data_IF_205316008826
#
_entry.id   IF_205316008826
#
_cell.length_a   1.000
_cell.length_b   1.000
_cell.length_c   1.000
_cell.angle_alpha   90.00
_cell.angle_beta   90.00
_cell.angle_gamma   90.00
#
_symmetry.space_group_name_H-M   'P 1'
#
loop_
_entity.id
_entity.type
_entity.pdbx_description
1 polymer ?
#
# COMPACT_ATOMS: atom_id res chain seq x y z
N UNK A 1 -22.18 -50.68 35.98
CA UNK A 1 -20.71 -50.06 35.46
C UNK A 1 -21.31 -49.36 34.22
N UNK A 2 -22.09 -48.43 34.36
CA UNK A 2 -22.52 -47.26 33.30
C UNK A 2 -22.71 -46.00 33.72
N UNK A 3 -21.97 -45.68 34.98
CA UNK A 3 -21.91 -43.97 35.34
C UNK A 3 -20.81 -43.48 35.02
N UNK A 4 -19.13 -44.53 34.78
CA UNK A 4 -18.10 -43.66 34.39
C UNK A 4 -18.03 -43.30 32.82
N UNK A 5 -18.65 -43.95 32.18
CA UNK A 5 -18.53 -43.76 30.53
C UNK A 5 -19.13 -42.53 29.97
N UNK A 6 -20.23 -42.33 30.71
CA UNK A 6 -20.69 -41.17 30.28
C UNK A 6 -19.76 -39.53 31.22
N UNK A 7 -19.47 -39.86 32.23
CA UNK A 7 -18.40 -38.89 32.57
C UNK A 7 -17.10 -38.52 31.71
N UNK A 8 -16.97 -39.34 31.13
CA UNK A 8 -15.29 -39.71 30.24
C UNK A 8 -15.98 -39.07 29.17
N UNK A 9 -16.80 -39.22 28.51
CA UNK A 9 -17.82 -38.65 27.41
C UNK A 9 -17.76 -36.74 27.47
N UNK A 10 -18.24 -36.66 28.47
CA UNK A 10 -18.22 -35.11 28.81
C UNK A 10 -17.14 -34.19 28.73
N UNK A 11 -15.99 -34.90 29.61
CA UNK A 11 -14.70 -34.53 29.45
C UNK A 11 -14.14 -34.22 28.56
N UNK A 12 -14.18 -35.49 27.43
CA UNK A 12 -13.96 -35.41 25.90
C UNK A 12 -14.45 -34.07 25.26
N UNK A 13 -15.81 -34.04 24.98
CA UNK A 13 -16.26 -32.79 24.55
C UNK A 13 -16.14 -31.74 24.61
N UNK A 14 -15.57 -31.56 26.28
CA UNK A 14 -15.59 -30.27 26.88
C UNK A 14 -14.02 -29.60 26.33
N UNK A 15 -13.07 -30.87 26.42
CA UNK A 15 -11.56 -30.68 25.91
C UNK A 15 -11.93 -30.19 24.26
N UNK A 16 -12.21 -30.70 23.77
CA UNK A 16 -12.20 -30.67 22.24
C UNK A 16 -12.89 -29.59 22.07
N UNK A 17 -13.96 -29.09 22.73
CA UNK A 17 -15.05 -28.05 22.26
C UNK A 17 -13.69 -26.46 22.89
N UNK A 18 -13.15 -26.66 23.82
CA UNK A 18 -11.79 -25.78 24.37
C UNK A 18 -11.10 -25.93 23.26
N UNK A 19 -10.53 -26.48 22.55
CA UNK A 19 -9.56 -26.57 21.84
C UNK A 19 -9.66 -25.79 20.43
N UNK A 20 -10.88 -26.14 20.01
CA UNK A 20 -11.69 -25.48 18.70
C UNK A 20 -12.06 -24.40 19.16
N UNK A 21 -12.17 -24.02 19.97
CA UNK A 21 -12.29 -22.25 20.28
C UNK A 21 -10.61 -21.81 20.77
N UNK A 22 -9.64 -22.14 21.17
CA UNK A 22 -8.29 -21.83 21.01
C UNK A 22 -8.01 -21.78 19.53
N UNK A 23 -8.19 -22.65 18.92
CA UNK A 23 -8.14 -22.46 17.29
C UNK A 23 -8.84 -21.66 16.61
N UNK A 24 -10.03 -21.58 16.70
CA UNK A 24 -10.66 -20.42 16.54
C UNK A 24 -10.59 -18.80 16.55
N UNK A 25 -9.91 -18.93 18.20
CA UNK A 25 -9.23 -17.26 18.35
C UNK A 25 -7.83 -17.51 18.21
N UNK A 26 -6.81 -18.40 18.07
CA UNK A 26 -5.72 -18.01 17.30
C UNK A 26 -5.32 -17.97 15.78
N UNK A 27 -6.33 -18.25 15.22
CA UNK A 27 -6.48 -17.98 13.59
C UNK A 27 -7.04 -16.34 13.43
N UNK A 28 -7.65 -15.63 14.14
CA UNK A 28 -8.22 -14.52 14.39
C UNK A 28 -7.17 -13.14 14.85
N UNK A 29 -5.99 -13.66 15.19
CA UNK A 29 -4.69 -13.22 15.11
C UNK A 29 -3.61 -13.16 14.35
N UNK A 30 -4.40 -12.70 13.39
CA UNK A 30 -2.82 -12.61 11.84
C UNK A 30 -3.39 -11.07 12.14
N UNK A 31 -2.62 -10.68 13.19
CA UNK A 31 -2.35 -9.25 13.14
C UNK A 31 -1.87 -8.99 11.56
N UNK A 32 -2.34 -8.14 10.42
CA UNK A 32 -1.66 -7.33 9.63
C UNK A 32 -0.27 -6.87 9.66
N UNK A 33 0.68 -7.67 8.99
CA UNK A 33 1.96 -7.32 9.41
C UNK A 33 2.55 -5.93 8.87
N UNK A 34 1.25 -5.40 8.48
CA UNK A 34 1.23 -3.74 7.58
C UNK A 34 -0.12 -2.92 7.64
N UNK A 35 0.39 -2.03 7.55
CA UNK A 35 -0.43 -0.82 7.36
C UNK A 35 -0.66 0.12 6.38
N UNK A 36 -1.90 0.28 5.43
CA UNK A 36 -1.96 1.25 4.51
C UNK A 36 -2.72 2.38 4.61
N UNK A 37 -1.83 3.12 3.82
CA UNK A 37 -2.49 5.32 4.12
C UNK A 37 -2.51 5.46 3.06
N UNK A 38 -2.82 6.66 2.45
CA UNK A 38 -2.75 7.31 0.93
C UNK A 38 -2.62 8.68 1.52
N UNK A 39 -1.57 8.97 0.55
CA UNK A 39 -1.11 10.48 0.67
C UNK A 39 -1.33 11.13 -0.19
N UNK A 40 -1.79 12.03 -0.37
CA UNK A 40 -2.45 13.36 -1.40
C UNK A 40 -1.48 14.28 -1.11
N UNK A 41 -0.93 14.58 -2.55
CA UNK A 41 0.01 15.67 -3.00
C UNK A 41 -0.55 16.34 -3.43
N UNK A 42 -0.66 18.08 -3.48
CA UNK A 42 -1.11 18.88 -4.45
C UNK A 42 0.09 19.58 -4.53
N UNK A 43 0.99 19.46 -6.12
CA UNK A 43 1.64 19.80 -6.56
C UNK A 43 1.74 20.89 -7.62
N UNK A 44 2.24 21.65 -7.91
CA UNK A 44 2.79 22.49 -8.95
C UNK A 44 4.27 22.37 -10.06
N UNK A 45 3.76 21.77 -11.09
CA UNK A 45 4.69 21.47 -11.97
C UNK A 45 5.24 22.44 -12.61
N UNK A 46 6.14 22.33 -13.27
CA UNK A 46 7.28 23.20 -14.47
C UNK A 46 7.68 22.53 -15.25
N UNK A 47 7.41 22.63 -16.14
CA UNK A 47 7.95 21.50 -17.60
C UNK A 47 9.66 22.26 -17.65
N UNK A 48 10.82 20.89 -18.13
CA UNK A 48 11.77 21.49 -18.20
C UNK A 48 11.38 22.57 -19.51
N UNK A 49 11.11 22.30 -20.58
CA UNK A 49 11.62 23.45 -21.74
C UNK A 49 10.34 24.75 -21.70
N UNK A 50 9.79 25.01 -20.69
CA UNK A 50 9.07 25.67 -20.85
C UNK A 50 8.70 26.34 -18.87
N UNK A 51 8.39 27.42 -18.60
CA UNK A 51 8.20 28.10 -17.35
C UNK A 51 6.75 27.72 -17.29
N UNK A 52 5.99 27.27 -18.17
CA UNK A 52 4.20 27.14 -17.92
C UNK A 52 4.31 25.91 -17.35
N UNK A 53 2.97 26.14 -16.40
CA UNK A 53 2.67 25.52 -14.91
C UNK A 53 1.45 24.47 -15.13
N UNK A 54 1.54 22.90 -14.72
CA UNK A 54 0.30 22.80 -14.37
C UNK A 54 0.31 22.34 -13.54
N UNK A 55 -1.09 22.18 -13.00
CA UNK A 55 -1.17 20.99 -11.29
C UNK A 55 -1.79 20.02 -11.89
N UNK A 56 -1.34 19.01 -10.61
CA UNK A 56 -1.06 18.03 -10.23
C UNK A 56 -1.61 17.54 -8.92
N UNK A 57 -2.89 16.41 -8.95
CA UNK A 57 -2.87 16.12 -7.47
C UNK A 57 -2.39 14.44 -7.18
N UNK A 58 -1.54 14.28 -6.73
CA UNK A 58 -0.87 13.02 -6.57
C UNK A 58 -1.17 12.21 -5.47
N UNK A 59 -1.42 11.02 -5.43
CA UNK A 59 -1.60 10.05 -4.24
C UNK A 59 -1.09 9.02 -4.09
N UNK A 60 -0.14 8.80 -3.47
CA UNK A 60 0.85 7.76 -2.98
C UNK A 60 0.24 6.71 -2.20
N UNK A 61 0.37 5.61 -2.66
CA UNK A 61 -0.33 4.48 -1.06
C UNK A 61 1.03 4.10 -0.65
N UNK A 62 0.59 4.21 0.47
CA UNK A 62 2.03 4.03 1.41
C UNK A 62 1.35 2.86 2.15
N UNK A 63 2.33 1.25 2.54
CA UNK A 63 2.00 0.21 2.76
C UNK A 63 3.18 0.32 3.75
N UNK A 64 3.32 0.34 5.00
CA UNK A 64 4.32 0.09 6.29
C UNK A 64 4.51 -0.68 7.01
N UNK A 65 5.51 -1.00 7.47
CA UNK A 65 5.54 -2.29 8.22
C UNK A 65 4.77 -2.31 9.66
N UNK A 66 4.33 -3.00 10.23
CA UNK A 66 3.61 -2.83 11.69
C UNK A 66 4.60 -4.33 12.37
N UNK A 67 5.21 -3.85 13.06
CA UNK A 67 5.50 -4.61 13.89
C UNK A 67 4.96 -5.82 15.19
N UNK A 68 4.83 -7.16 14.72
CA UNK A 68 4.17 -8.19 14.94
C UNK A 68 4.86 -8.95 15.97
N UNK A 69 4.96 -9.32 17.17
CA UNK A 69 5.38 -10.49 17.45
C UNK A 69 5.58 -11.67 16.65
N UNK A 70 6.77 -11.94 16.47
CA UNK A 70 6.79 -13.17 15.29
C UNK A 70 7.48 -12.70 13.92
N UNK A 71 6.77 -11.52 13.67
CA UNK A 71 7.18 -11.04 12.15
C UNK A 71 8.94 -11.10 11.94
N UNK A 72 9.07 -10.93 10.53
CA UNK A 72 10.98 -10.28 10.37
C UNK A 72 11.31 -9.58 10.65
N UNK A 73 12.26 -9.06 11.48
CA UNK A 73 13.29 -8.64 11.82
C UNK A 73 13.99 -7.73 10.90
N UNK A 74 13.79 -6.76 10.45
CA UNK A 74 14.42 -6.04 9.75
C UNK A 74 15.18 -5.05 10.17
N UNK A 75 16.55 -5.38 10.04
CA UNK A 75 17.81 -4.57 10.21
C UNK A 75 18.73 -3.76 9.80
N UNK A 76 17.88 -3.25 8.56
CA UNK A 76 17.99 -2.11 7.70
C UNK A 76 17.42 -1.83 6.86
N UNK A 77 16.48 -1.18 7.89
CA UNK A 77 15.10 -0.56 6.67
C UNK A 77 14.94 0.00 5.43
N UNK A 78 14.78 -0.70 4.41
CA UNK A 78 14.24 0.17 3.02
C UNK A 78 13.07 0.68 2.92
N UNK A 79 13.16 2.22 2.11
CA UNK A 79 12.35 2.66 1.39
C UNK A 79 12.01 2.02 0.26
N UNK A 80 11.01 1.81 -0.72
CA UNK A 80 10.77 1.33 -1.86
C UNK A 80 9.33 2.07 -2.12
N UNK A 81 10.16 2.93 -3.28
CA UNK A 81 9.18 3.67 -4.32
C UNK A 81 8.46 2.95 -5.93
N UNK A 82 7.21 3.04 -5.97
CA UNK A 82 7.02 2.24 -7.19
C UNK A 82 6.27 3.23 -8.12
N UNK A 83 6.99 3.24 -9.29
CA UNK A 83 6.50 4.47 -10.17
C UNK A 83 6.07 3.48 -11.57
N UNK A 84 5.05 3.76 -11.60
CA UNK A 84 4.08 3.01 -12.59
C UNK A 84 4.25 3.42 -14.27
N UNK A 85 3.78 2.47 -15.11
CA UNK A 85 3.78 2.56 -16.97
C UNK A 85 2.55 3.22 -17.06
N UNK A 86 2.24 3.56 -18.05
CA UNK A 86 0.96 4.09 -18.61
C UNK A 86 -0.17 3.12 -18.80
N UNK A 87 -1.23 3.33 -17.93
CA UNK A 87 -2.61 2.70 -18.01
C UNK A 87 -3.01 1.94 -17.11
N UNK A 88 -1.89 1.89 -16.04
CA UNK A 88 -1.93 0.97 -14.58
C UNK A 88 -2.37 2.17 -13.48
N UNK A 89 -2.30 1.83 -12.27
CA UNK A 89 -2.56 2.49 -11.25
C UNK A 89 -2.02 1.60 -9.89
N UNK A 90 -1.86 2.36 -8.73
CA UNK A 90 -0.94 1.52 -7.69
C UNK A 90 -1.80 -0.05 -7.23
N UNK A 91 -3.04 -0.70 -7.61
CA UNK A 91 -3.14 -1.68 -7.17
C UNK A 91 -2.62 -2.98 -8.40
N UNK A 92 -1.87 -2.57 -9.03
CA UNK A 92 -0.89 -3.37 -9.83
C UNK A 92 -0.01 -4.04 -8.85
N UNK A 93 0.98 -3.38 -8.06
CA UNK A 93 1.97 -3.58 -6.95
C UNK A 93 1.42 -3.51 -5.70
N UNK A 94 0.42 -3.85 -5.66
CA UNK A 94 -0.43 -3.97 -3.88
C UNK A 94 0.31 -5.45 -3.43
N UNK A 95 0.39 -6.32 -4.65
CA UNK A 95 0.73 -7.64 -4.06
C UNK A 95 2.17 -8.02 -3.64
N UNK A 96 3.05 -6.85 -4.43
CA UNK A 96 4.42 -7.52 -4.70
C UNK A 96 4.77 -6.44 -3.03
N UNK A 97 4.28 -4.92 -2.96
CA UNK A 97 4.39 -4.33 -2.10
C UNK A 97 4.05 -5.01 -0.29
N UNK A 98 3.53 -5.92 -0.58
CA UNK A 98 2.98 -6.59 0.56
C UNK A 98 4.04 -7.71 0.92
N UNK A 99 4.94 -8.57 -0.37
CA UNK A 99 5.36 -9.50 0.10
C UNK A 99 6.84 -8.94 0.80
N UNK A 100 7.02 -7.52 -0.45
CA UNK A 100 8.31 -7.05 0.11
C UNK A 100 8.71 -6.39 1.69
N UNK A 101 7.43 -6.42 2.42
CA UNK A 101 7.08 -6.18 3.82
C UNK A 101 7.27 -7.43 4.33
N UNK A 102 6.76 -8.43 4.06
CA UNK A 102 6.75 -10.20 4.81
C UNK A 102 7.62 -10.69 4.59
N UNK A 103 8.39 -10.58 3.85
CA UNK A 103 9.95 -11.11 3.58
C UNK A 103 11.27 -9.75 4.29
N UNK A 104 10.68 -8.79 4.82
CA UNK A 104 11.54 -8.29 5.62
C UNK A 104 12.67 -7.48 4.74
N UNK A 105 12.32 -7.55 3.33
CA UNK A 105 13.01 -6.49 2.52
C UNK A 105 12.61 -4.93 2.46
N UNK A 106 11.45 -4.23 3.16
CA UNK A 106 11.18 -3.09 2.46
C UNK A 106 10.45 -2.88 4.55
N UNK A 107 10.89 -1.91 5.11
CA UNK A 107 9.74 -1.46 5.75
C UNK A 107 8.54 -0.29 5.31
N UNK A 108 9.12 0.58 4.31
CA UNK A 108 8.07 1.30 3.62
C UNK A 108 7.95 0.67 1.65
N UNK A 109 6.66 0.88 1.80
CA UNK A 109 6.19 0.74 0.29
C UNK A 109 5.60 1.87 -0.31
N UNK A 110 6.22 3.30 -1.42
CA UNK A 110 5.24 3.88 -1.91
C UNK A 110 4.96 3.30 -2.85
N UNK A 111 3.80 3.67 -3.37
CA UNK A 111 3.15 3.36 -4.81
C UNK A 111 2.56 4.60 -5.09
N UNK A 112 3.24 5.08 -6.64
CA UNK A 112 2.57 6.58 -6.90
C UNK A 112 1.51 6.49 -7.66
N UNK A 113 0.45 6.86 -8.22
CA UNK A 113 -0.79 7.31 -9.17
C UNK A 113 0.14 7.69 -9.98
N UNK A 114 0.44 7.74 -11.15
CA UNK A 114 0.71 8.91 -12.10
C UNK A 114 -0.51 10.16 -12.27
N UNK A 115 -0.18 11.21 -12.65
CA UNK A 115 -1.45 11.63 -13.24
C UNK A 115 -2.55 11.11 -14.29
N UNK A 116 -3.45 11.87 -13.86
CA UNK A 116 -4.95 10.70 -14.66
C UNK A 116 -5.04 9.32 -14.31
N UNK A 117 -3.95 8.92 -13.52
CA UNK A 117 -4.24 7.37 -13.30
C UNK A 117 -4.85 7.54 -11.67
N UNK A 118 -5.41 6.26 -11.28
CA UNK A 118 -6.19 5.76 -9.79
C UNK A 118 -6.97 7.15 -9.36
N UNK A 119 -6.38 7.12 -8.58
CA UNK A 119 -6.97 9.04 -7.92
C UNK A 119 -6.46 9.94 -8.41
N UNK A 120 -5.08 9.58 -8.75
CA UNK A 120 -4.41 10.98 -8.92
C UNK A 120 -4.72 11.61 -10.53
N UNK A 121 -4.53 13.39 -10.04
CA UNK A 121 -5.40 14.08 -10.80
C UNK A 121 -4.16 15.52 -11.53
N UNK A 122 -5.02 15.91 -12.73
CA UNK A 122 -3.81 17.12 -13.14
C UNK A 122 -5.21 18.37 -13.62
N UNK A 123 -4.72 19.12 -13.47
CA UNK A 123 -5.09 20.56 -14.31
C UNK A 123 -4.46 21.41 -15.07
N UNK A 124 -4.59 22.06 -15.92
CA UNK A 124 -3.83 22.62 -16.19
C UNK A 124 -4.10 23.83 -15.61
N UNK A 125 -2.53 24.85 -15.59
CA UNK A 125 -1.90 25.93 -15.33
C UNK A 125 -2.02 26.79 -16.12
N UNK A 126 -1.21 27.15 -16.15
CA UNK A 126 -0.41 28.53 -17.30
C UNK A 126 -0.03 27.27 -18.82
N UNK A 127 0.17 26.36 -18.36
CA UNK A 127 0.29 25.67 -19.53
C UNK A 127 -1.19 25.21 -20.18
N UNK A 128 -1.19 25.26 -21.78
CA UNK A 128 -2.08 25.15 -22.58
C UNK A 128 -2.35 23.54 -22.70
N UNK A 129 -1.21 22.76 -22.69
CA UNK A 129 -1.19 21.00 -22.44
C UNK A 129 -0.58 20.14 -20.99
N UNK A 130 -1.51 19.27 -20.70
CA UNK A 130 -2.02 19.03 -20.85
C UNK A 130 -4.03 19.48 -20.28
N UNK A 131 -4.85 19.67 -21.19
CA UNK A 131 -5.83 19.50 -20.87
C UNK A 131 -6.80 19.32 -20.87
N UNK A 132 -6.58 17.40 -21.12
CA UNK A 132 -7.50 16.31 -20.40
C UNK A 132 -6.05 15.00 -20.52
N UNK A 133 -6.91 14.26 -19.95
CA UNK A 133 -5.89 12.87 -19.45
C UNK A 133 -5.49 11.85 -21.06
N UNK A 134 -5.74 12.57 -21.94
CA UNK A 134 -5.27 11.89 -23.55
C UNK A 134 -4.21 12.55 -24.38
N UNK A 135 -3.97 14.09 -23.44
CA UNK A 135 -2.42 14.45 -23.86
C UNK A 135 -1.88 14.44 -22.70
N UNK A 136 -1.78 13.51 -21.98
CA UNK A 136 -0.66 13.36 -20.79
C UNK A 136 0.73 12.60 -21.83
N UNK A 137 1.67 12.99 -21.51
CA UNK A 137 2.98 12.65 -22.03
C UNK A 137 3.67 11.60 -20.77
N UNK A 138 4.82 11.54 -21.07
CA UNK A 138 5.89 11.16 -20.15
C UNK A 138 6.59 12.17 -19.50
N UNK A 139 6.40 13.85 -20.61
CA UNK A 139 7.25 14.67 -19.87
C UNK A 139 6.09 15.06 -18.65
N UNK A 140 5.29 14.94 -18.71
CA UNK A 140 4.15 15.18 -17.34
C UNK A 140 4.48 14.32 -16.07
N UNK A 141 4.45 13.20 -16.61
CA UNK A 141 5.05 12.22 -15.83
C UNK A 141 6.42 12.29 -14.52
N UNK A 142 7.32 13.03 -15.77
CA UNK A 142 8.67 13.27 -15.06
C UNK A 142 8.43 14.41 -14.08
N UNK A 143 7.65 15.37 -14.86
CA UNK A 143 7.67 16.88 -14.10
C UNK A 143 6.54 16.74 -12.96
N UNK A 144 5.58 16.01 -12.76
CA UNK A 144 5.08 15.19 -11.45
C UNK A 144 6.21 14.92 -10.57
N UNK A 145 6.83 13.96 -11.02
CA UNK A 145 7.65 13.01 -9.91
C UNK A 145 8.75 14.27 -9.12
N UNK A 146 8.65 15.00 -10.11
CA UNK A 146 10.00 16.15 -9.68
C UNK A 146 9.26 17.05 -9.08
N UNK A 147 7.94 17.22 -8.92
CA UNK A 147 7.66 18.21 -8.44
C UNK A 147 7.04 17.20 -6.61
N UNK A 148 6.77 16.37 -6.79
CA UNK A 148 6.35 15.35 -5.54
C UNK A 148 7.94 15.59 -4.56
N UNK A 149 9.20 14.88 -5.38
CA UNK A 149 10.33 14.96 -4.39
C UNK A 149 10.92 16.39 -4.55
N UNK A 150 10.59 17.55 -4.53
CA UNK A 150 11.06 19.06 -3.99
C UNK A 150 9.69 19.34 -2.91
N UNK A 151 8.43 18.33 -2.44
CA UNK A 151 7.44 18.97 -1.71
C UNK A 151 8.26 17.96 -0.39
N UNK A 152 9.10 16.78 -0.47
CA UNK A 152 9.33 16.18 0.70
C UNK A 152 10.51 16.36 1.35
#
# INVERSE_FOLDING_TARGET
MKIQLGIQNRFRKVGLTLCFLIFLFGVNSINASYAKEILTYDLIGRNFYSLKITYYTINVVHYKYVRDPGGPIIFNPKSVLFVLGFGDNSTLFEPLAKELILKGKAQNVYIMDLPGHGASTMAPGTSEYPANYSQLSVTNYADALRALHLAE
#
